data_IF_152258480780
#
_entry.id   IF_152258480780
#
_cell.length_a   1.000
_cell.length_b   1.000
_cell.length_c   1.000
_cell.angle_alpha   90.00
_cell.angle_beta   90.00
_cell.angle_gamma   90.00
#
_symmetry.space_group_name_H-M   'P 1'
#
loop_
_entity.id
_entity.type
_entity.pdbx_description
1 polymer ?
#
# COMPACT_ATOMS: atom_id res chain seq x y z
N UNK A 1 11.03 32.09 1.58
CA UNK A 1 9.68 31.89 1.62
C UNK A 1 9.34 30.25 0.66
N UNK A 2 9.79 28.77 1.20
CA UNK A 2 9.34 27.72 0.41
C UNK A 2 8.27 27.30 0.81
N UNK A 3 7.35 27.17 -0.20
CA UNK A 3 6.12 26.65 -0.35
C UNK A 3 5.97 25.76 0.68
N UNK A 4 4.89 25.06 1.16
CA UNK A 4 4.77 23.78 1.74
C UNK A 4 5.41 22.64 0.84
N UNK A 5 6.22 21.79 1.41
CA UNK A 5 6.43 20.15 0.33
C UNK A 5 5.12 20.01 -0.90
N UNK A 6 5.52 20.14 -1.84
CA UNK A 6 4.60 19.19 -2.82
C UNK A 6 4.11 18.05 -2.20
N UNK A 7 2.88 17.42 -1.98
CA UNK A 7 2.73 16.44 -1.13
C UNK A 7 2.99 15.27 -1.81
N UNK A 8 3.74 14.19 -1.72
CA UNK A 8 4.01 13.43 -2.51
C UNK A 8 3.10 12.34 -2.58
N UNK A 9 2.83 11.68 -3.74
CA UNK A 9 1.78 10.21 -4.31
C UNK A 9 2.22 9.17 -3.35
N UNK A 10 1.21 8.47 -3.46
CA UNK A 10 1.47 7.21 -2.47
C UNK A 10 0.93 6.09 -3.69
N UNK A 11 1.38 5.21 -4.24
CA UNK A 11 1.09 4.38 -5.38
C UNK A 11 1.55 2.84 -4.29
N UNK A 12 0.22 2.40 -4.58
CA UNK A 12 -0.44 1.09 -4.29
C UNK A 12 -0.29 0.26 -5.39
N UNK A 13 0.49 -0.92 -5.00
CA UNK A 13 0.92 -2.16 -6.06
C UNK A 13 0.07 -3.37 -5.15
N UNK A 14 -0.48 -4.41 -6.08
CA UNK A 14 -1.24 -6.00 -5.40
C UNK A 14 -0.57 -6.49 -6.82
N UNK A 15 0.84 -7.47 -5.80
CA UNK A 15 1.31 -7.82 -7.49
C UNK A 15 1.17 -9.36 -6.90
N UNK A 16 0.55 -10.48 -7.43
CA UNK A 16 0.04 -11.84 -7.98
C UNK A 16 1.29 -12.70 -7.88
N UNK A 17 2.18 -13.61 -6.86
CA UNK A 17 2.83 -14.55 -6.96
C UNK A 17 2.61 -15.86 -6.92
N UNK A 18 3.32 -16.56 -7.28
CA UNK A 18 3.83 -18.14 -7.21
C UNK A 18 4.94 -18.86 -6.49
N UNK A 19 4.36 -19.62 -5.43
CA UNK A 19 5.67 -20.36 -4.43
C UNK A 19 5.61 -20.01 -3.07
N UNK A 20 7.03 -20.02 -2.40
CA UNK A 20 6.56 -19.84 -1.25
C UNK A 20 7.46 -18.56 -1.10
N UNK A 21 8.07 -17.70 -0.07
CA UNK A 21 8.28 -16.68 0.12
C UNK A 21 10.21 -17.01 -0.37
N UNK A 22 10.98 -17.77 -0.63
CA UNK A 22 12.31 -18.10 -0.87
C UNK A 22 12.17 -18.08 -2.40
N UNK A 23 10.81 -18.18 -3.12
CA UNK A 23 10.80 -18.54 -4.57
C UNK A 23 10.77 -16.32 -5.15
N UNK A 24 9.85 -16.07 -4.36
CA UNK A 24 9.81 -14.66 -5.22
C UNK A 24 10.62 -13.51 -4.51
N UNK A 25 11.22 -13.61 -3.29
CA UNK A 25 11.98 -12.50 -2.14
C UNK A 25 13.56 -11.82 -3.48
N UNK A 26 14.05 -12.63 -3.93
CA UNK A 26 15.23 -12.63 -4.69
C UNK A 26 14.84 -11.47 -5.79
N UNK A 27 13.78 -11.96 -6.67
CA UNK A 27 13.45 -11.30 -8.25
C UNK A 27 12.89 -9.99 -7.63
N UNK A 28 12.12 -9.97 -6.16
CA UNK A 28 11.67 -8.59 -5.91
C UNK A 28 12.49 -7.67 -4.77
N UNK A 29 13.51 -8.70 -4.75
CA UNK A 29 14.53 -8.11 -3.92
C UNK A 29 15.48 -6.61 -5.33
N UNK A 30 15.59 -7.70 -6.17
CA UNK A 30 16.20 -6.52 -7.19
C UNK A 30 15.53 -5.32 -7.72
N UNK A 31 14.14 -5.53 -7.90
CA UNK A 31 12.98 -4.92 -7.94
C UNK A 31 12.92 -3.39 -7.37
N UNK A 32 12.87 -3.91 -5.93
CA UNK A 32 13.03 -2.97 -5.01
C UNK A 32 14.35 -1.78 -4.92
N UNK A 33 15.25 -2.55 -5.32
CA UNK A 33 16.65 -2.05 -5.53
C UNK A 33 16.66 -0.83 -6.58
N UNK A 34 16.39 -0.92 -8.05
CA UNK A 34 15.75 -0.73 -8.76
C UNK A 34 14.89 0.51 -9.07
N UNK A 35 14.16 0.11 -7.92
CA UNK A 35 12.99 1.40 -7.58
C UNK A 35 13.91 2.13 -6.81
N UNK A 36 14.36 1.99 -5.43
CA UNK A 36 14.89 2.97 -4.37
C UNK A 36 16.33 3.29 -5.35
N UNK A 37 16.74 3.35 -6.32
CA UNK A 37 17.68 4.00 -7.41
C UNK A 37 17.13 5.09 -8.12
N UNK A 38 15.69 5.62 -8.49
CA UNK A 38 14.88 6.16 -9.07
C UNK A 38 15.15 7.40 -8.81
N UNK A 39 15.30 8.47 -9.39
CA UNK A 39 15.11 9.95 -9.03
C UNK A 39 13.72 10.06 -8.71
N UNK A 40 12.74 10.87 -7.58
CA UNK A 40 11.93 10.94 -7.15
C UNK A 40 11.14 10.22 -6.48
N UNK A 41 11.98 9.01 -6.36
CA UNK A 41 11.53 7.92 -5.00
C UNK A 41 11.90 8.41 -3.63
N UNK A 42 10.13 7.78 -3.19
CA UNK A 42 10.55 8.93 -1.65
C UNK A 42 10.94 7.58 -0.76
N UNK A 43 10.29 6.14 -0.86
CA UNK A 43 10.02 5.20 0.27
C UNK A 43 9.19 3.92 -0.50
N UNK A 44 9.70 2.54 0.08
CA UNK A 44 8.68 1.44 -0.26
C UNK A 44 8.78 0.80 1.27
N UNK A 45 7.53 0.54 0.83
CA UNK A 45 6.98 -0.69 2.53
C UNK A 45 6.33 -1.87 1.38
N UNK A 46 6.35 -3.29 2.30
CA UNK A 46 6.04 -3.70 1.76
C UNK A 46 5.21 -5.35 2.66
N UNK A 47 4.89 -6.58 2.12
CA UNK A 47 4.93 -7.83 2.42
C UNK A 47 3.48 -8.55 2.08
N UNK A 48 4.03 -9.51 2.30
CA UNK A 48 2.44 -10.62 1.77
C UNK A 48 1.51 -9.89 2.93
N UNK A 49 0.24 -10.69 1.90
CA UNK A 49 -1.21 -10.62 2.67
C UNK A 49 -0.88 -11.82 4.23
N UNK A 50 -1.59 -11.71 5.07
CA UNK A 50 -1.61 -12.37 6.25
C UNK A 50 -2.70 -13.64 5.77
N UNK A 51 -3.69 -13.28 5.17
CA UNK A 51 -5.02 -14.18 4.54
C UNK A 51 -4.95 -14.60 3.40
N UNK A 52 -3.65 -14.39 2.42
CA UNK A 52 -2.95 -14.72 1.47
C UNK A 52 -1.57 -14.46 0.55
N UNK A 53 -0.60 -15.23 1.25
CA UNK A 53 0.71 -14.84 1.24
C UNK A 53 0.97 -15.05 -0.38
N UNK A 54 -0.19 -15.43 -1.33
CA UNK A 54 0.13 -15.41 -3.02
C UNK A 54 -0.30 -13.66 -3.47
N UNK A 55 -0.36 -12.81 -2.65
CA UNK A 55 -0.44 -11.60 -3.12
C UNK A 55 0.68 -10.70 -2.38
N UNK A 56 1.03 -9.85 -2.49
CA UNK A 56 2.18 -9.05 -1.86
C UNK A 56 2.03 -7.56 -2.25
N UNK A 57 1.16 -6.91 -1.20
CA UNK A 57 0.69 -5.53 -1.12
C UNK A 57 2.47 -4.54 -0.71
N UNK A 58 2.24 -3.43 -2.07
CA UNK A 58 3.41 -2.71 -2.10
C UNK A 58 3.19 -1.28 -2.17
N UNK A 59 3.23 -0.65 -0.96
CA UNK A 59 3.54 1.14 -1.28
C UNK A 59 4.53 1.29 -1.44
N UNK A 60 4.84 2.65 -2.85
CA UNK A 60 6.14 3.28 -2.58
C UNK A 60 5.34 4.75 -2.49
N UNK A 61 6.21 5.53 -1.83
CA UNK A 61 6.09 6.90 -1.78
C UNK A 61 6.63 7.32 -3.40
N UNK A 62 6.31 8.49 -4.12
CA UNK A 62 7.01 8.97 -5.35
C UNK A 62 6.64 10.55 -5.17
N UNK A 63 7.63 11.76 -5.55
CA UNK A 63 7.69 13.23 -5.23
C UNK A 63 6.79 13.63 -6.50
N UNK A 64 6.47 12.58 -7.39
CA UNK A 64 5.35 13.19 -8.33
C UNK A 64 5.27 11.79 -9.08
N UNK A 65 3.64 11.71 -10.02
CA UNK A 65 3.37 10.65 -10.65
C UNK A 65 4.42 10.44 -11.98
N UNK A 66 5.21 11.61 -12.73
CA UNK A 66 6.04 11.33 -13.57
C UNK A 66 7.29 10.93 -13.57
N UNK A 67 7.36 11.04 -12.20
CA UNK A 67 8.84 10.20 -11.73
C UNK A 67 8.60 8.68 -11.79
N UNK A 68 7.70 8.37 -11.32
CA UNK A 68 7.11 7.20 -11.26
C UNK A 68 7.25 6.28 -13.13
N UNK A 69 6.74 7.24 -13.56
CA UNK A 69 6.00 7.20 -14.97
C UNK A 69 7.33 7.09 -15.67
N UNK A 70 7.93 7.40 -15.59
CA UNK A 70 9.38 7.32 -16.20
C UNK A 70 10.52 6.16 -16.15
N UNK A 71 10.53 6.14 -14.86
CA UNK A 71 11.37 4.76 -14.43
C UNK A 71 10.23 3.41 -14.69
N UNK A 72 8.61 3.53 -14.71
CA UNK A 72 8.34 2.13 -16.05
C UNK A 72 8.44 2.59 -17.29
N UNK A 73 8.91 3.38 -17.89
CA UNK A 73 9.37 3.40 -19.36
C UNK A 73 11.01 3.08 -19.40
N UNK A 74 11.26 3.17 -18.22
CA UNK A 74 12.86 2.64 -18.66
C UNK A 74 13.44 1.21 -18.80
N UNK A 75 14.66 0.97 -19.51
CA UNK A 75 15.25 -0.29 -19.90
C UNK A 75 15.59 -0.93 -18.35
N UNK A 76 16.24 -0.14 -17.24
CA UNK A 76 16.00 -0.56 -16.08
C UNK A 76 15.03 -1.64 -15.50
N UNK A 77 13.57 -0.90 -15.59
CA UNK A 77 12.37 -1.40 -15.16
C UNK A 77 12.23 -2.52 -15.93
N UNK A 78 12.50 -2.61 -17.78
CA UNK A 78 12.13 -3.63 -17.98
C UNK A 78 12.83 -5.16 -17.87
N UNK A 79 13.92 -4.89 -17.44
CA UNK A 79 15.03 -5.75 -16.68
C UNK A 79 14.77 -6.39 -15.90
N UNK A 80 14.61 -5.38 -14.71
CA UNK A 80 14.24 -6.27 -13.40
C UNK A 80 12.85 -6.38 -12.93
N UNK A 81 11.92 -6.00 -14.03
CA UNK A 81 10.20 -6.84 -14.09
C UNK A 81 10.38 -8.44 -14.84
N UNK A 82 11.24 -8.57 -15.88
CA UNK A 82 11.44 -9.52 -16.96
C UNK A 82 11.75 -10.44 -15.89
N UNK A 83 12.86 -10.13 -14.86
CA UNK A 83 12.92 -11.27 -13.29
C UNK A 83 11.90 -11.59 -12.48
N UNK A 84 11.50 -10.29 -12.36
CA UNK A 84 10.23 -10.39 -11.30
C UNK A 84 8.99 -11.47 -11.60
N UNK A 85 8.76 -11.14 -13.09
CA UNK A 85 7.55 -11.56 -13.59
C UNK A 85 7.54 -13.44 -13.57
N UNK A 86 8.67 -13.46 -13.55
CA UNK A 86 8.99 -15.32 -13.31
C UNK A 86 8.50 -15.96 -12.64
N UNK A 87 8.04 -15.48 -11.49
CA UNK A 87 7.44 -16.02 -9.99
C UNK A 87 5.77 -15.01 -10.03
N UNK A 88 5.45 -14.21 -10.78
CA UNK A 88 4.20 -13.59 -11.03
C UNK A 88 3.19 -14.59 -11.44
N UNK A 89 1.50 -14.72 -11.05
CA UNK A 89 0.95 -15.17 -11.82
C UNK A 89 -0.23 -14.39 -12.59
N UNK A 90 -0.25 -13.23 -12.45
CA UNK A 90 -1.08 -12.39 -13.04
C UNK A 90 -0.33 -10.91 -13.40
N UNK A 91 -1.64 -9.72 -13.90
CA UNK A 91 -0.74 -8.89 -13.98
C UNK A 91 -0.77 -8.03 -12.64
N UNK A 92 -0.02 -7.22 -12.33
CA UNK A 92 -0.24 -6.23 -11.12
C UNK A 92 -1.26 -4.77 -11.33
N UNK A 93 -2.12 -5.21 -10.28
CA UNK A 93 -3.26 -4.11 -9.84
C UNK A 93 -2.65 -2.67 -9.24
N UNK A 94 -1.99 -1.76 -9.54
CA UNK A 94 -1.38 -0.26 -9.37
C UNK A 94 -2.08 0.63 -9.84
N UNK A 95 -2.13 1.48 -8.56
CA UNK A 95 -2.80 2.61 -8.35
C UNK A 95 -2.26 3.63 -7.38
N UNK A 96 -3.03 5.02 -7.51
CA UNK A 96 -2.05 6.32 -6.79
C UNK A 96 -3.46 6.61 -5.62
N UNK A 97 -3.31 6.58 -4.44
CA UNK A 97 -3.74 7.36 -3.44
C UNK A 97 -3.04 8.40 -3.00
N UNK A 98 -4.26 9.34 -2.60
CA UNK A 98 -3.74 10.55 -1.90
C UNK A 98 -4.31 10.48 -0.16
N UNK A 99 -3.62 10.16 0.20
CA UNK A 99 -4.26 9.72 1.94
C UNK A 99 -4.14 10.85 2.10
N UNK A 100 -5.33 11.30 3.17
CA UNK A 100 -5.34 12.59 4.21
C UNK A 100 -5.44 11.92 5.96
N UNK A 101 -4.41 12.72 6.77
CA UNK A 101 -3.98 14.34 6.23
C UNK A 101 -2.55 13.84 5.45
N UNK A 102 -2.21 12.55 5.82
CA UNK A 102 -0.47 12.53 4.80
C UNK A 102 -0.58 11.17 4.43
N UNK A 103 0.51 10.54 3.71
CA UNK A 103 0.99 9.03 3.91
C UNK A 103 1.01 8.13 4.76
N UNK A 104 0.26 7.43 4.97
CA UNK A 104 0.18 6.48 6.18
C UNK A 104 1.33 6.09 6.87
N UNK A 105 1.90 6.82 7.23
CA UNK A 105 3.40 6.61 8.22
C UNK A 105 3.24 5.90 9.57
N UNK A 106 2.03 6.45 10.39
CA UNK A 106 1.42 5.27 11.55
C UNK A 106 0.89 4.24 11.80
N UNK A 107 0.55 4.03 11.05
CA UNK A 107 -0.31 3.14 10.24
C UNK A 107 0.29 2.00 9.58
N UNK A 108 1.47 2.30 8.91
CA UNK A 108 2.46 1.37 8.34
C UNK A 108 3.68 1.01 9.39
N UNK A 109 4.08 1.67 9.65
CA UNK A 109 4.78 1.48 10.52
C UNK A 109 4.59 0.78 11.76
N UNK A 110 3.28 0.43 12.32
CA UNK A 110 2.55 -0.77 12.75
C UNK A 110 2.90 -2.35 13.17
N UNK A 111 2.88 -2.91 14.14
CA UNK A 111 3.17 -4.30 13.88
C UNK A 111 2.76 -4.87 12.92
N UNK A 112 1.59 -4.36 12.40
CA UNK A 112 0.38 -5.14 11.07
C UNK A 112 -0.81 -3.67 11.37
N UNK A 113 -0.44 -3.84 9.51
CA UNK A 113 -1.61 -2.92 9.07
C UNK A 113 -2.60 -3.39 8.12
N UNK A 114 -3.78 -3.40 9.33
CA UNK A 114 -4.85 -4.03 8.45
C UNK A 114 -5.26 -2.72 6.80
N UNK A 115 -5.30 -3.19 6.17
CA UNK A 115 -5.50 -2.26 4.42
C UNK A 115 -7.37 -2.81 4.44
N UNK A 116 -7.94 -1.72 4.09
CA UNK A 116 -9.30 -1.83 3.89
C UNK A 116 -9.43 -1.34 2.22
N UNK A 117 -10.05 -1.53 1.22
CA UNK A 117 -10.36 -1.78 -0.23
C UNK A 117 -11.78 -1.34 -0.12
N UNK A 118 -12.57 -0.17 -0.58
CA UNK A 118 -13.69 -0.51 -1.18
C UNK A 118 -13.51 0.10 -2.70
N UNK A 119 -14.30 -0.44 -3.42
CA UNK A 119 -14.68 -0.10 -4.75
C UNK A 119 -16.27 -0.27 -5.21
N UNK A 120 -16.60 0.87 -6.02
CA UNK A 120 -18.48 1.02 -6.56
C UNK A 120 -18.77 1.74 -5.37
N UNK A 121 -18.41 2.80 -4.31
CA UNK A 121 -18.58 3.31 -3.29
C UNK A 121 -19.92 4.59 -3.80
N UNK A 122 -20.68 4.48 -3.21
CA UNK A 122 -21.97 5.47 -4.20
C UNK A 122 -21.56 7.09 -2.72
N UNK A 123 -21.43 6.87 -1.64
CA UNK A 123 -20.96 8.05 -1.26
C UNK A 123 -19.62 9.08 -1.12
N UNK A 124 -19.68 9.87 -0.29
CA UNK A 124 -18.90 10.76 -0.51
C UNK A 124 -17.53 10.16 0.32
N UNK A 125 -16.42 10.51 -0.38
CA UNK A 125 -15.05 10.53 0.26
C UNK A 125 -14.95 10.81 2.12
N UNK A 126 -15.51 11.96 2.43
CA UNK A 126 -15.64 12.14 3.77
C UNK A 126 -16.75 11.82 4.42
N UNK A 127 -17.86 10.96 3.83
CA UNK A 127 -18.52 10.29 4.49
C UNK A 127 -17.87 8.91 4.77
N UNK A 128 -16.74 8.66 3.74
CA UNK A 128 -16.28 7.08 3.79
C UNK A 128 -15.17 7.24 5.30
N UNK A 129 -14.29 8.01 4.83
CA UNK A 129 -13.52 8.82 6.31
C UNK A 129 -14.38 8.68 7.34
N UNK A 130 -15.33 9.60 7.84
CA UNK A 130 -16.24 9.99 9.00
C UNK A 130 -16.72 8.35 9.40
N UNK A 131 -16.62 7.38 8.34
CA UNK A 131 -17.42 6.32 8.88
C UNK A 131 -15.80 5.39 9.37
N UNK A 132 -14.25 5.53 8.99
CA UNK A 132 -13.08 4.90 8.93
C UNK A 132 -12.89 5.29 10.49
N UNK A 133 -12.75 6.91 10.37
CA UNK A 133 -12.44 7.42 11.91
C UNK A 133 -12.66 6.52 13.15
N UNK A 134 -14.00 6.17 13.21
CA UNK A 134 -14.77 5.29 14.28
C UNK A 134 -13.51 4.46 14.90
N UNK A 135 -12.60 3.90 14.03
CA UNK A 135 -11.62 2.85 14.04
C UNK A 135 -10.80 3.21 15.52
N UNK A 136 -10.70 4.95 15.88
CA UNK A 136 -9.82 5.30 16.59
C UNK A 136 -10.05 5.34 18.07
N UNK A 137 -11.18 4.57 17.78
CA UNK A 137 -12.10 4.10 19.47
C UNK A 137 -11.76 2.54 19.76
N UNK A 138 -10.70 1.81 18.78
CA UNK A 138 -10.99 0.57 19.05
C UNK A 138 -9.69 0.06 19.85
N UNK A 139 -9.43 -0.53 20.62
CA UNK A 139 -8.22 -0.95 21.59
C UNK A 139 -7.13 -1.87 20.91
N UNK A 140 -6.02 -0.94 20.64
CA UNK A 140 -4.61 -1.87 19.74
C UNK A 140 -4.60 -1.17 18.62
N UNK A 141 -5.43 -0.07 18.08
CA UNK A 141 -5.06 0.94 17.33
C UNK A 141 -4.50 1.62 17.29
N UNK A 142 -3.11 2.00 16.51
CA UNK A 142 -2.09 3.00 16.93
C UNK A 142 -2.88 4.01 15.86
N UNK A 143 -2.54 4.11 14.55
CA UNK A 143 -2.83 5.12 13.74
C UNK A 143 -3.82 4.78 12.64
N UNK A 144 -4.42 5.56 11.95
CA UNK A 144 -5.34 5.47 10.40
C UNK A 144 -5.14 6.70 9.73
N UNK A 145 -5.06 6.11 8.33
CA UNK A 145 -5.40 7.07 6.96
C UNK A 145 -5.84 6.53 6.13
N UNK A 146 -6.63 7.52 5.25
CA UNK A 146 -7.65 6.89 3.96
C UNK A 146 -7.47 7.85 3.07
N UNK A 147 -8.01 7.46 1.70
CA UNK A 147 -8.48 8.49 0.60
C UNK A 147 -8.29 7.71 -0.57
N UNK A 148 -8.81 8.35 -1.27
CA UNK A 148 -9.38 7.91 -2.65
C UNK A 148 -8.58 7.81 -3.64
N UNK A 149 -8.61 7.16 -4.64
CA UNK A 149 -7.78 6.65 -5.78
C UNK A 149 -7.22 8.12 -6.88
N UNK A 150 -6.04 8.34 -6.98
CA UNK A 150 -6.21 9.76 -7.94
C UNK A 150 -6.87 9.58 -9.38
N UNK A 151 -6.77 8.63 -9.79
CA UNK A 151 -7.44 7.71 -11.11
C UNK A 151 -8.50 6.94 -10.57
N UNK A 152 -9.38 6.37 -12.00
CA UNK A 152 -10.31 5.58 -11.65
C UNK A 152 -9.65 4.55 -11.91
N UNK A 153 -10.22 3.06 -11.13
CA UNK A 153 -9.42 2.06 -11.36
C UNK A 153 -10.84 1.01 -11.83
N UNK A 154 -10.61 0.14 -12.72
CA UNK A 154 -11.57 -0.65 -13.05
C UNK A 154 -13.17 -0.36 -13.11
N UNK A 155 -13.39 1.53 -13.88
CA UNK A 155 -14.37 1.72 -13.76
C UNK A 155 -14.74 2.40 -13.01
N UNK A 156 -13.96 2.81 -12.18
CA UNK A 156 -14.45 3.73 -11.21
C UNK A 156 -13.58 4.10 -9.69
N UNK A 157 -13.72 5.20 -8.93
CA UNK A 157 -12.35 5.30 -8.05
C UNK A 157 -12.76 4.68 -6.89
N UNK A 158 -11.53 3.65 -6.05
CA UNK A 158 -11.25 2.96 -5.04
C UNK A 158 -10.71 3.95 -4.05
N UNK A 159 -11.62 3.45 -2.75
CA UNK A 159 -11.42 4.10 -1.37
C UNK A 159 -10.27 3.17 -0.68
N UNK A 160 -9.37 3.48 0.09
CA UNK A 160 -8.23 2.96 0.40
C UNK A 160 -8.18 3.29 2.04
N UNK A 161 -8.42 2.46 3.12
CA UNK A 161 -7.69 2.79 4.42
C UNK A 161 -6.62 1.88 4.50
N UNK A 162 -5.51 2.52 5.33
CA UNK A 162 -4.95 1.69 6.16
C UNK A 162 -4.82 1.79 7.50
N UNK A 163 -4.97 1.09 8.55
CA UNK A 163 -5.50 0.91 9.97
C UNK A 163 -4.22 0.29 10.19
N UNK A 164 -3.18 0.58 11.39
CA UNK A 164 -2.37 0.48 12.12
C UNK A 164 -3.07 -0.44 12.81
N UNK A 165 -1.92 -1.51 13.53
CA UNK A 165 -2.59 -2.42 15.03
C UNK A 165 -1.57 -3.00 15.32
N UNK A 166 -1.49 -2.97 16.79
CA UNK A 166 -0.77 -4.06 17.91
C UNK A 166 0.01 -5.31 17.39
N UNK A 167 -1.65 -5.92 16.73
CA UNK A 167 -1.52 -6.97 16.47
C UNK A 167 -2.74 -7.82 15.96
N UNK A 168 -2.65 -9.18 15.27
CA UNK A 168 -3.42 -9.22 14.30
C UNK A 168 -4.85 -9.56 14.71
N UNK A 169 -4.64 -10.11 16.35
CA UNK A 169 -6.03 -10.29 17.21
C UNK A 169 -6.40 -9.10 17.72
N UNK A 170 -5.85 -8.05 17.63
CA UNK A 170 -6.41 -6.72 18.74
C UNK A 170 -7.51 -6.44 17.28
N UNK A 171 -6.60 -6.52 15.81
CA UNK A 171 -7.80 -6.16 14.60
C UNK A 171 -8.93 -6.77 14.84
N UNK A 172 -8.24 -8.05 14.76
CA UNK A 172 -9.56 -9.46 14.38
C UNK A 172 -11.07 -9.15 15.72
N UNK A 173 -10.24 -8.65 16.78
CA UNK A 173 -10.87 -8.46 17.74
C UNK A 173 -11.99 -7.22 17.60
N UNK A 174 -11.83 -6.25 16.77
CA UNK A 174 -12.15 -4.70 16.68
C UNK A 174 -13.75 -5.01 15.67
N UNK A 175 -14.52 -4.31 16.35
CA UNK A 175 -16.12 -4.31 16.08
C UNK A 175 -15.91 -3.54 14.27
N UNK A 176 -15.72 -4.76 13.53
CA UNK A 176 -15.58 -3.77 12.07
C UNK A 176 -17.23 -3.55 11.43
N UNK A 177 -18.07 -3.78 12.10
CA UNK A 177 -19.31 -3.19 11.61
C UNK A 177 -19.27 -1.59 12.45
N UNK A 178 -18.43 -1.12 13.00
CA UNK A 178 -18.57 0.28 13.97
C UNK A 178 -17.69 1.25 12.40
N UNK A 179 -16.83 0.92 11.86
CA UNK A 179 -15.71 1.63 11.38
C UNK A 179 -15.91 1.09 9.85
N UNK A 180 -16.49 -0.28 9.20
CA UNK A 180 -15.60 -0.23 8.12
C UNK A 180 -17.41 -0.25 7.38
N UNK A 181 -17.51 0.64 6.21
CA UNK A 181 -18.59 0.91 5.35
C UNK A 181 -19.31 -0.11 5.25
N UNK A 182 -20.73 -0.02 5.21
CA UNK A 182 -21.55 -1.01 4.13
C UNK A 182 -22.15 -0.67 2.98
N UNK A 183 -21.16 0.06 1.86
CA UNK A 183 -20.97 0.57 1.01
C UNK A 183 -20.38 0.29 0.02
N UNK A 184 -20.60 -0.38 -1.00
CA UNK A 184 -19.75 -1.05 -1.94
C UNK A 184 -19.33 -1.89 -2.24
N UNK A 185 -18.14 -2.81 -2.63
CA UNK A 185 -17.80 -3.89 -2.34
C UNK A 185 -16.58 -3.61 -1.46
N UNK A 186 -16.32 -4.24 -0.26
CA UNK A 186 -14.97 -4.15 0.46
C UNK A 186 -14.25 -5.55 0.29
N UNK A 187 -13.24 -5.30 0.41
CA UNK A 187 -12.14 -6.22 0.47
C UNK A 187 -11.08 -5.31 1.97
N UNK A 188 -10.76 -6.70 3.16
CA UNK A 188 -9.72 -6.27 3.75
C UNK A 188 -9.00 -7.45 3.98
N UNK A 189 -7.22 -7.20 4.61
CA UNK A 189 -6.43 -8.03 4.94
C UNK A 189 -5.61 -7.36 5.55
N UNK A 190 -4.38 -7.98 6.17
CA UNK A 190 -3.32 -7.46 7.31
C UNK A 190 -1.96 -7.70 6.43
N UNK A 191 -1.33 -6.40 6.63
CA UNK A 191 0.32 -6.80 5.84
C UNK A 191 1.24 -6.08 6.92
N UNK A 192 2.19 -7.16 7.22
CA UNK A 192 3.42 -6.59 7.64
C UNK A 192 4.27 -6.00 6.94
N UNK A 193 3.87 -4.71 7.14
CA UNK A 193 4.86 -3.96 5.84
C UNK A 193 6.05 -3.50 6.31
N UNK A 194 7.23 -4.00 7.45
CA UNK A 194 8.65 -4.62 7.64
C UNK A 194 8.84 -5.72 7.54
N UNK A 195 8.38 -6.70 6.38
CA UNK A 195 8.42 -7.86 5.87
C UNK A 195 10.19 -7.37 5.70
N UNK A 196 10.68 -8.60 6.17
CA UNK A 196 12.05 -8.53 5.81
C UNK A 196 12.46 -9.26 4.80
N UNK A 197 13.45 -8.38 4.07
CA UNK A 197 14.27 -9.13 2.68
C UNK A 197 15.46 -8.79 2.70
N UNK A 198 16.57 -10.10 2.72
CA UNK A 198 18.19 -9.79 3.11
C UNK A 198 18.85 -9.40 2.39
N UNK A 199 19.31 -8.32 2.85
CA UNK A 199 20.23 -6.96 1.85
C UNK A 199 19.98 -6.33 1.25
N UNK A 200 18.47 -5.92 1.76
CA UNK A 200 17.67 -5.22 1.17
C UNK A 200 16.72 -3.87 2.88
N UNK A 201 17.82 -2.61 2.67
CA UNK A 201 16.98 -2.01 4.08
C UNK A 201 16.11 -0.78 3.74
N UNK A 202 15.04 -0.66 4.57
CA UNK A 202 14.10 0.05 4.13
C UNK A 202 14.36 1.23 5.17
N UNK A 203 15.62 1.85 5.39
CA UNK A 203 16.21 3.34 5.87
C UNK A 203 16.03 3.97 4.76
N UNK A 204 14.89 5.02 6.09
CA UNK A 204 14.59 6.46 4.83
C UNK A 204 15.84 7.19 5.21
N UNK A 205 15.97 7.23 3.81
CA UNK A 205 17.17 8.68 3.64
C UNK A 205 16.76 10.07 4.14
N UNK A 206 17.21 10.56 5.11
CA UNK A 206 16.69 11.72 6.11
C UNK A 206 16.64 12.76 4.70
#
# INVERSE_FOLDING_TARGET
MSGPPTAGVTERMLIPVRGTKEDWKEPLKAYLLALKNQDGYLRTRWGPWTENEQILDLISGWKTKEARDAFFASAEYKDVMANFKTVMTGDIKSYFIKFVPYAPRGAIDSPIAEVITISGATVSEDELRAQIDKARSMPGLNDLASGFSVDDVDGGKVFVAALGWDSVEKSQAADKSAYIPANGKVEAHHVNFHYPVKGFSVTNTH
#
